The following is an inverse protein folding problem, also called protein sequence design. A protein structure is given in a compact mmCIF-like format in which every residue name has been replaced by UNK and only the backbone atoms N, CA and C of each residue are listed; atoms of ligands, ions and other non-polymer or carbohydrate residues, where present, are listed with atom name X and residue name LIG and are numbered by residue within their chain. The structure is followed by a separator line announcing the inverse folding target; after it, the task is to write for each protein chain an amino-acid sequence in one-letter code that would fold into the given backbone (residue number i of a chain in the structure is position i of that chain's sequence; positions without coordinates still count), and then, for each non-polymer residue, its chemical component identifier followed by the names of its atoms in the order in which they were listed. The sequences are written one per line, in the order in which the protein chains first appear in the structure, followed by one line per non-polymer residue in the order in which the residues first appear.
data_IF_086802666226
#
_entry.id   IF_086802666226
#
_cell.length_a   1.000
_cell.length_b   1.000
_cell.length_c   1.000
_cell.angle_alpha   90.00
_cell.angle_beta   90.00
_cell.angle_gamma   90.00
#
_symmetry.space_group_name_H-M   'P 1'
#
loop_
_entity.id
_entity.type
_entity.pdbx_description
1 polymer ?
#
# COMPACT_ATOMS: atom_id res chain seq x y z
N UNK A 1 5.55 -19.97 -1.75
CA UNK A 1 6.22 -18.68 -1.59
C UNK A 1 6.38 -18.78 0.09
N UNK A 2 7.62 -18.54 0.49
CA UNK A 2 7.42 -18.28 2.20
C UNK A 2 7.32 -17.17 3.13
N UNK A 3 7.03 -17.06 4.18
CA UNK A 3 7.53 -16.17 5.05
C UNK A 3 8.05 -15.49 4.84
N UNK A 4 8.75 -14.04 4.32
CA UNK A 4 9.76 -13.48 4.33
C UNK A 4 10.16 -13.17 2.89
N UNK A 5 9.21 -13.41 1.74
CA UNK A 5 9.23 -13.44 0.20
C UNK A 5 8.52 -12.31 -0.08
N UNK A 6 9.34 -11.59 -1.23
CA UNK A 6 9.02 -10.26 -2.00
C UNK A 6 8.44 -10.51 -3.18
N UNK A 7 7.01 -10.72 -2.96
CA UNK A 7 5.44 -10.71 -4.19
C UNK A 7 6.13 -9.48 -5.08
N UNK A 8 6.55 -8.48 -4.83
CA UNK A 8 6.58 -7.42 -5.67
C UNK A 8 6.86 -5.91 -5.40
N UNK A 9 6.84 -4.71 -6.38
CA UNK A 9 6.58 -3.51 -5.86
C UNK A 9 5.15 -3.17 -5.85
N UNK A 10 4.33 -2.46 -4.78
CA UNK A 10 3.65 -1.82 -5.56
C UNK A 10 3.66 -0.41 -5.91
N UNK A 11 3.00 -0.03 -6.69
CA UNK A 11 3.75 1.26 -7.99
C UNK A 11 2.80 1.64 -8.49
N UNK A 12 3.14 3.31 -9.11
CA UNK A 12 1.44 3.77 -9.44
C UNK A 12 2.44 5.05 -9.14
N UNK A 13 1.81 6.39 -9.56
CA UNK A 13 1.93 7.52 -9.34
C UNK A 13 2.21 8.65 -8.01
N UNK A 14 2.81 9.33 -7.99
CA UNK A 14 3.28 9.39 -6.28
C UNK A 14 2.27 10.86 -6.40
N UNK A 15 1.48 10.87 -5.62
CA UNK A 15 0.54 12.79 -4.82
C UNK A 15 0.65 13.04 -3.34
N UNK A 16 1.02 14.28 -3.72
CA UNK A 16 1.18 14.57 -2.58
C UNK A 16 0.09 15.63 -1.97
N UNK A 17 -0.58 15.39 -0.89
CA UNK A 17 -1.87 15.94 -0.07
C UNK A 17 -1.50 16.20 0.90
N UNK A 18 -1.91 18.00 0.95
CA UNK A 18 -1.71 18.43 2.51
C UNK A 18 -2.70 17.88 3.72
N UNK A 19 -1.82 17.66 4.78
CA UNK A 19 -2.92 17.51 5.67
C UNK A 19 -3.86 17.68 6.17
N UNK A 20 -4.87 16.92 6.36
CA UNK A 20 -6.23 18.22 6.62
C UNK A 20 -6.56 19.37 7.43
N UNK A 21 -7.30 19.93 6.51
CA UNK A 21 -8.11 21.27 7.01
C UNK A 21 -8.63 21.11 8.52
N UNK A 22 -8.27 21.73 9.68
CA UNK A 22 -8.77 21.29 10.54
C UNK A 22 -10.48 21.59 10.70
N UNK A 23 -11.34 20.45 11.14
CA UNK A 23 -12.46 20.63 10.44
C UNK A 23 -13.33 19.77 9.12
N UNK A 24 -12.59 18.83 8.66
CA UNK A 24 -12.50 18.04 7.98
C UNK A 24 -13.08 16.50 8.69
N UNK A 25 -13.76 15.71 8.67
CA UNK A 25 -14.45 14.40 9.25
C UNK A 25 -12.87 13.35 8.98
N UNK A 26 -12.72 13.09 10.50
CA UNK A 26 -11.83 12.15 10.58
C UNK A 26 -11.52 11.04 9.39
N UNK A 27 -12.61 11.04 8.64
CA UNK A 27 -13.18 9.76 8.23
C UNK A 27 -12.12 9.87 6.52
N UNK A 28 -12.05 11.36 6.12
CA UNK A 28 -10.95 11.36 5.42
C UNK A 28 -9.29 10.95 5.78
N UNK A 29 -9.12 10.27 5.95
CA UNK A 29 -8.12 9.42 6.32
C UNK A 29 -8.42 8.25 5.24
N UNK A 30 -7.61 8.96 3.97
CA UNK A 30 -7.66 7.63 3.03
C UNK A 30 -6.90 6.41 3.23
N UNK A 31 -7.61 5.56 3.41
CA UNK A 31 -7.20 4.20 3.91
C UNK A 31 -6.91 3.97 2.25
N UNK A 32 -6.31 3.07 2.25
CA UNK A 32 -5.99 1.95 0.97
C UNK A 32 -7.54 1.83 0.61
N UNK A 33 -7.80 2.32 -0.87
CA UNK A 33 -9.10 2.20 -1.46
C UNK A 33 -8.89 2.24 -2.80
N UNK A 34 -9.61 0.70 -3.18
CA UNK A 34 -9.28 0.45 -4.65
C UNK A 34 -7.94 0.14 -4.94
N UNK A 35 -6.99 1.67 -5.72
CA UNK A 35 -5.65 0.97 -6.40
C UNK A 35 -4.88 2.46 -5.45
N UNK A 36 -5.46 3.32 -4.70
CA UNK A 36 -4.80 4.29 -4.21
C UNK A 36 -4.32 3.25 -3.00
N UNK A 37 -2.79 3.88 -1.96
CA UNK A 37 -2.45 3.20 -1.67
C UNK A 37 -1.50 4.44 -0.32
N UNK A 38 -1.72 4.82 0.95
CA UNK A 38 -1.24 5.89 1.78
C UNK A 38 -0.09 5.25 1.97
N UNK A 39 1.28 5.91 2.06
CA UNK A 39 2.45 6.04 2.86
C UNK A 39 2.59 6.63 4.12
N UNK A 40 3.05 5.70 5.03
CA UNK A 40 3.21 6.29 6.19
C UNK A 40 4.45 7.23 5.89
N UNK A 41 5.31 7.27 5.51
CA UNK A 41 6.15 8.22 5.14
C UNK A 41 5.32 9.20 4.62
N UNK A 42 6.04 10.43 5.14
CA UNK A 42 5.85 11.95 4.99
C UNK A 42 6.87 12.01 3.46
N UNK A 43 6.42 13.54 2.55
CA UNK A 43 7.54 14.10 1.64
C UNK A 43 7.87 15.12 2.38
N UNK A 44 8.93 15.59 1.42
CA UNK A 44 10.47 16.50 2.04
C UNK A 44 9.65 18.16 3.04
N UNK A 45 8.10 18.27 2.24
CA UNK A 45 6.71 19.16 2.66
C UNK A 45 6.15 18.47 3.77
N UNK A 46 6.51 17.50 4.63
CA UNK A 46 5.53 16.63 5.61
C UNK A 46 4.21 16.39 4.96
N UNK A 47 4.10 16.89 3.90
CA UNK A 47 2.55 16.16 3.21
C UNK A 47 2.86 14.66 3.19
N UNK A 48 1.38 14.39 3.06
CA UNK A 48 0.61 12.76 2.68
C UNK A 48 1.07 12.36 1.41
N UNK A 49 1.58 11.20 1.63
CA UNK A 49 1.73 10.46 0.09
C UNK A 49 1.33 9.28 -0.11
N UNK A 50 0.46 9.48 -1.29
CA UNK A 50 -0.54 8.53 -1.69
C UNK A 50 0.27 8.03 -3.01
N UNK A 51 0.32 6.26 -3.14
CA UNK A 51 0.68 5.74 -5.03
C UNK A 51 -0.85 5.54 -5.08
N UNK A 52 -0.84 5.76 -6.59
CA UNK A 52 -2.19 5.60 -7.27
C UNK A 52 -1.55 4.49 -8.48
N UNK A 53 -2.85 3.30 -8.10
CA UNK A 53 -1.94 2.19 -9.29
C UNK A 53 -3.39 2.26 -10.42
N UNK A 54 -4.14 2.63 -10.59
CA UNK A 54 -5.32 2.62 -11.24
C UNK A 54 -4.96 2.94 -12.67
N UNK A 55 -4.35 3.99 -13.21
CA UNK A 55 -3.89 4.02 -14.73
C UNK A 55 -2.26 3.63 -14.79
N UNK A 56 -1.14 3.57 -13.69
CA UNK A 56 -0.28 2.74 -14.27
C UNK A 56 0.41 2.23 -12.53
N UNK A 57 0.59 1.22 -12.96
CA UNK A 57 1.32 0.33 -11.78
C UNK A 57 2.13 -1.43 -12.36
N UNK A 58 2.21 -1.69 -11.18
CA UNK A 58 2.97 -3.07 -11.58
C UNK A 58 1.83 -4.56 -11.52
N UNK A 59 2.14 -5.70 -11.43
CA UNK A 59 1.18 -6.17 -10.97
C UNK A 59 0.10 -6.88 -9.63
N UNK A 60 0.93 -6.07 -8.83
CA UNK A 60 0.63 -6.05 -7.45
C UNK A 60 -0.94 -5.55 -7.15
N UNK A 61 -1.14 -4.08 -7.82
CA UNK A 61 -2.16 -4.05 -7.75
C UNK A 61 -3.84 -4.59 -7.94
N UNK A 62 -3.53 -5.70 -8.51
CA UNK A 62 -4.68 -6.61 -8.53
C UNK A 62 -4.47 -7.42 -7.63
N UNK A 63 -4.07 -7.26 -6.71
CA UNK A 63 -4.15 -8.13 -5.23
C UNK A 63 -5.40 -7.60 -4.70
N UNK A 64 -6.20 -8.52 -3.82
CA UNK A 64 -7.13 -8.55 -3.47
C UNK A 64 -6.96 -8.73 -1.80
N UNK A 65 -8.10 -7.83 -1.10
CA UNK A 65 -8.41 -7.63 -0.05
C UNK A 65 -8.85 -8.69 0.29
N UNK A 66 -8.04 -9.35 2.05
CA UNK A 66 -8.67 -10.16 2.93
C UNK A 66 -8.68 -9.77 4.07
N UNK A 67 -9.57 -9.83 5.40
CA UNK A 67 -9.22 -9.54 7.10
C UNK A 67 -8.40 -10.38 7.32
N UNK A 68 -7.91 -11.43 7.03
CA UNK A 68 -7.11 -12.60 6.98
C UNK A 68 -6.08 -12.75 5.78
N UNK A 69 -4.65 -11.47 6.02
CA UNK A 69 -4.19 -12.16 4.44
C UNK A 69 -2.80 -12.74 4.71
N UNK A 70 -2.41 -13.21 3.81
CA UNK A 70 -0.97 -14.00 3.35
C UNK A 70 0.05 -13.12 3.41
N UNK A 71 0.01 -12.05 2.67
CA UNK A 71 0.67 -10.92 2.36
C UNK A 71 0.09 -9.22 2.82
N UNK A 72 1.62 -8.34 3.08
CA UNK A 72 1.16 -7.33 3.77
C UNK A 72 2.59 -6.18 2.44
N UNK A 73 1.56 -5.07 2.73
CA UNK A 73 2.56 -3.91 2.40
C UNK A 73 3.30 -3.44 3.31
N UNK A 74 4.52 -3.42 2.69
CA UNK A 74 5.52 -3.31 3.43
C UNK A 74 6.05 -1.78 2.67
N UNK A 75 6.72 -0.89 3.32
CA UNK A 75 7.57 0.48 3.28
C UNK A 75 9.22 0.06 3.25
N UNK A 76 9.86 -0.35 2.15
CA UNK A 76 11.77 0.15 2.04
C UNK A 76 12.05 1.05 1.86
N UNK A 77 12.96 1.99 2.71
CA UNK A 77 13.97 3.10 2.58
C UNK A 77 15.04 2.58 1.13
N UNK A 78 15.36 2.67 1.03
CA UNK A 78 16.25 2.97 -0.33
C UNK A 78 16.97 4.26 -0.47
N UNK A 79 18.19 4.35 0.30
CA UNK A 79 18.67 5.37 0.40
C UNK A 79 18.03 7.37 0.20
N UNK A 80 17.24 7.57 -0.08
CA UNK A 80 16.90 8.78 -0.32
C UNK A 80 15.31 8.57 -0.15
N UNK A 81 14.61 7.13 -1.08
CA UNK A 81 13.61 6.84 -1.54
C UNK A 81 12.72 6.15 -0.48
N UNK A 82 11.46 6.47 -0.37
CA UNK A 82 10.34 4.79 0.21
C UNK A 82 10.04 4.55 -0.66
N UNK A 83 9.67 2.70 -1.25
CA UNK A 83 8.78 2.14 -1.85
C UNK A 83 7.90 1.15 -1.03
N UNK A 84 6.96 1.20 -1.66
CA UNK A 84 5.96 0.38 -1.15
C UNK A 84 6.26 -1.43 -1.81
N UNK A 85 6.33 -2.10 -1.12
CA UNK A 85 6.71 -3.75 -1.44
C UNK A 85 5.21 -4.41 -0.86
N UNK A 86 5.59 -5.63 -1.90
CA UNK A 86 4.73 -6.88 -1.13
C UNK A 86 4.85 -8.08 -0.87
N UNK A 87 5.23 -8.36 0.87
CA UNK A 87 5.94 -9.48 1.47
C UNK A 87 4.61 -10.37 1.86
N UNK A 88 5.64 -11.33 1.71
CA UNK A 88 4.83 -12.54 2.48
C UNK A 88 4.81 -12.66 3.54
N UNK A 89 4.04 -12.84 4.89
CA UNK A 89 3.66 -12.87 5.97
C UNK A 89 3.08 -14.36 6.35
N UNK A 90 2.54 -14.64 5.43
CA UNK A 90 2.79 -16.90 5.86
C UNK A 90 3.06 -17.54 4.68
N UNK A 91 3.49 -18.69 5.07
CA UNK A 91 3.20 -19.49 3.53
C UNK A 91 2.45 -19.81 3.08
N UNK A 92 2.74 -19.75 1.43
CA UNK A 92 1.50 -19.93 0.77
C UNK A 92 1.75 -20.95 -0.28
N UNK A 93 0.82 -22.04 -0.37
CA UNK A 93 1.38 -23.46 -1.88
C UNK A 93 1.27 -22.15 -3.08
N UNK A 94 1.32 -23.52 -3.97
CA UNK A 94 1.34 -23.23 -5.23
C UNK A 94 -0.11 -23.04 -5.63
N UNK A 95 -0.34 -22.04 -6.54
CA UNK A 95 -2.12 -21.50 -7.11
C UNK A 95 -2.61 -20.50 -5.93
N UNK A 96 -2.23 -20.61 -4.66
CA UNK A 96 -3.01 -19.89 -3.79
C UNK A 96 -3.00 -18.43 -4.08
N UNK A 97 -4.02 -17.91 -4.02
CA UNK A 97 -4.42 -15.99 -3.80
C UNK A 97 -3.73 -15.53 -3.10
N UNK A 98 -3.15 -14.95 -3.32
CA UNK A 98 -2.00 -13.90 -2.66
C UNK A 98 -2.84 -12.51 -2.06
N UNK A 99 -2.77 -12.22 -1.10
CA UNK A 99 -4.11 -11.45 -0.64
C UNK A 99 -3.61 -10.22 0.42
N UNK A 100 -4.02 -9.01 0.86
CA UNK A 100 -3.67 -8.27 1.52
C UNK A 100 -4.81 -7.48 2.65
N UNK A 101 -4.49 -7.03 3.71
CA UNK A 101 -5.13 -6.13 4.26
C UNK A 101 -5.29 -4.33 4.07
N UNK A 102 -6.65 -4.01 3.12
CA UNK A 102 -6.20 -2.78 2.95
C UNK A 102 -6.89 -1.62 3.99
N UNK A 103 -6.45 -2.14 5.20
CA UNK A 103 -7.49 -1.34 6.25
C UNK A 103 -9.07 -1.38 6.27
N UNK A 104 -9.51 -0.69 6.84
CA UNK A 104 -10.93 -0.32 7.13
C UNK A 104 -11.57 0.05 5.77
N UNK A 105 -11.09 -0.56 4.70
CA UNK A 105 -12.24 -0.13 3.79
C UNK A 105 -13.34 0.29 4.31
N UNK A 106 -14.12 1.28 3.56
CA UNK A 106 -15.80 1.77 3.66
C UNK A 106 -16.78 1.68 2.06
#
# INVERSE_FOLDING_TARGET
MDVGDIVGGYAGELSEFAAMVKGQPTQSMEQNSGYTLLYNAKSVNKKYVYVEALNSGSVTRSISHACDPNAAFMELQNRTSVKVLVKMIKDANAEAEITVNYGSER
#
